data_IF_705473633078
#
_entry.id   IF_705473633078
#
_cell.length_a   1.000
_cell.length_b   1.000
_cell.length_c   1.000
_cell.angle_alpha   90.00
_cell.angle_beta   90.00
_cell.angle_gamma   90.00
#
_symmetry.space_group_name_H-M   'P 1'
#
loop_
_entity.id
_entity.type
_entity.pdbx_description
1 polymer ?
#
# COMPACT_ATOMS: atom_id res chain seq x y z
N UNK A 1 8.68 19.72 2.51
CA UNK A 1 8.74 18.58 2.84
C UNK A 1 9.59 17.35 1.57
N UNK A 2 10.36 16.77 2.00
CA UNK A 2 11.63 16.77 0.86
C UNK A 2 11.17 15.47 -0.20
N UNK A 3 11.43 16.00 -1.16
CA UNK A 3 10.69 15.64 -2.72
C UNK A 3 11.18 14.21 -2.56
N UNK A 4 12.05 13.16 -1.71
CA UNK A 4 12.59 11.79 -2.17
C UNK A 4 12.24 10.94 -1.62
N UNK A 5 10.59 11.03 -0.86
CA UNK A 5 10.31 10.25 0.29
C UNK A 5 9.66 8.84 -0.82
N UNK A 6 9.78 7.76 -0.28
CA UNK A 6 9.61 6.36 -1.11
C UNK A 6 8.21 6.55 -0.56
N UNK A 7 6.69 5.51 -1.39
CA UNK A 7 5.63 5.89 -0.71
C UNK A 7 5.50 4.78 -0.92
N UNK A 8 4.54 3.71 0.13
CA UNK A 8 4.02 2.42 -0.42
C UNK A 8 2.71 2.93 -0.82
N UNK A 9 2.10 2.48 -1.96
CA UNK A 9 0.92 2.78 -2.68
C UNK A 9 -0.46 1.39 -2.25
N UNK A 10 -1.01 1.88 -1.82
CA UNK A 10 -2.67 0.88 -1.25
C UNK A 10 -2.54 0.59 -2.10
N UNK A 11 -3.51 -0.63 -2.29
CA UNK A 11 -4.62 -1.35 -3.34
C UNK A 11 -5.58 0.04 -3.35
N UNK A 12 -6.03 0.64 -2.67
CA UNK A 12 -7.68 1.52 -2.86
C UNK A 12 -7.18 2.87 -3.42
N UNK A 13 -5.65 3.29 -4.00
CA UNK A 13 -5.46 4.28 -4.42
C UNK A 13 -5.65 3.53 -5.66
N UNK A 14 -4.27 2.47 -6.04
CA UNK A 14 -4.19 1.72 -7.44
C UNK A 14 -5.50 1.99 -7.72
N UNK A 15 -6.74 1.48 -7.45
CA UNK A 15 -8.02 1.09 -8.29
C UNK A 15 -8.57 2.55 -8.68
N UNK A 16 -7.91 3.26 -7.39
CA UNK A 16 -9.02 4.49 -8.02
C UNK A 16 -7.61 4.99 -9.52
N UNK A 17 -6.55 4.87 -9.72
CA UNK A 17 -5.73 5.38 -10.69
C UNK A 17 -6.03 4.48 -12.04
N UNK A 18 -6.23 3.18 -11.64
CA UNK A 18 -6.79 2.18 -13.12
C UNK A 18 -8.17 2.65 -13.61
N UNK A 19 -9.74 3.08 -12.58
CA UNK A 19 -10.69 3.30 -12.62
C UNK A 19 -10.69 4.70 -13.49
N UNK A 20 -10.39 5.67 -12.91
CA UNK A 20 -10.49 6.99 -13.67
C UNK A 20 -9.46 7.60 -14.49
N UNK A 21 -8.25 7.51 -14.01
CA UNK A 21 -7.24 8.11 -14.58
C UNK A 21 -6.79 9.36 -14.04
N UNK A 22 -8.23 9.89 -13.91
CA UNK A 22 -8.55 11.34 -13.40
C UNK A 22 -8.45 11.50 -11.76
N UNK A 23 -8.40 12.94 -11.02
CA UNK A 23 -7.92 13.09 -9.87
C UNK A 23 -6.76 13.22 -9.01
N UNK A 24 -6.91 14.09 -8.03
CA UNK A 24 -5.18 14.01 -7.43
C UNK A 24 -5.00 12.70 -6.91
N UNK A 25 -5.58 12.01 -5.89
CA UNK A 25 -4.94 10.41 -6.16
C UNK A 25 -4.30 9.78 -7.59
N UNK A 26 -5.10 9.52 -8.49
CA UNK A 26 -4.62 8.98 -9.36
C UNK A 26 -3.69 10.12 -10.27
N UNK A 27 -3.31 11.03 -9.98
CA UNK A 27 -2.25 12.02 -10.57
C UNK A 27 -1.42 11.76 -9.29
N UNK A 28 -1.26 11.59 -8.02
CA UNK A 28 -0.16 11.11 -7.35
C UNK A 28 0.65 10.05 -7.76
N UNK A 29 0.11 9.01 -7.94
CA UNK A 29 0.11 7.51 -8.32
C UNK A 29 0.99 7.49 -9.16
N UNK A 30 0.23 8.67 -10.44
CA UNK A 30 1.38 8.31 -11.79
C UNK A 30 2.58 9.08 -11.57
N UNK A 31 2.74 9.91 -10.78
CA UNK A 31 3.92 10.81 -10.58
C UNK A 31 4.67 9.91 -9.53
N UNK A 32 4.25 9.41 -8.43
CA UNK A 32 4.67 8.61 -7.96
C UNK A 32 5.52 7.27 -8.78
N UNK A 33 4.81 6.40 -9.42
CA UNK A 33 5.80 5.86 -10.61
C UNK A 33 6.68 6.29 -11.57
N UNK A 34 6.27 7.46 -11.98
CA UNK A 34 7.31 8.06 -12.94
C UNK A 34 8.37 8.90 -12.00
N UNK A 35 8.50 9.06 -11.38
CA UNK A 35 9.84 9.58 -10.60
C UNK A 35 10.42 8.23 -9.63
N UNK A 36 9.88 7.31 -9.88
CA UNK A 36 10.87 5.78 -9.22
C UNK A 36 10.39 5.49 -7.57
N UNK A 37 9.14 6.37 -7.32
CA UNK A 37 9.07 6.15 -6.00
C UNK A 37 8.13 5.38 -5.27
N UNK A 38 7.14 5.22 -6.14
CA UNK A 38 6.47 4.02 -5.60
C UNK A 38 6.72 2.47 -5.29
N UNK A 39 6.32 1.97 -4.08
CA UNK A 39 6.65 1.13 -2.97
C UNK A 39 5.23 0.29 -3.69
N UNK A 40 5.78 -1.25 -3.86
CA UNK A 40 4.55 -2.28 -3.64
C UNK A 40 4.75 -3.34 -3.16
N UNK A 41 3.77 -4.03 -1.95
CA UNK A 41 3.96 -5.30 -1.47
C UNK A 41 3.45 -5.82 -1.53
N UNK A 42 3.78 -7.62 -1.33
CA UNK A 42 2.51 -8.79 -0.97
C UNK A 42 1.44 -8.66 -1.34
N UNK A 43 0.70 -8.28 -0.37
CA UNK A 43 -0.59 -7.75 -0.30
C UNK A 43 -1.44 -7.07 -1.56
N UNK A 44 -1.04 -5.90 -1.75
CA UNK A 44 -1.23 -5.21 -2.47
C UNK A 44 -1.13 -5.32 -3.75
N UNK A 45 0.16 -6.12 -3.91
CA UNK A 45 0.17 -6.92 -5.14
C UNK A 45 -0.86 -8.22 -5.56
N UNK A 46 -1.16 -9.08 -4.52
CA UNK A 46 -2.51 -9.98 -4.80
C UNK A 46 -3.35 -9.51 -5.04
N UNK A 47 -3.97 -8.45 -3.93
CA UNK A 47 -5.12 -7.70 -4.19
C UNK A 47 -5.31 -7.30 -5.55
N UNK A 48 -4.46 -6.67 -6.01
CA UNK A 48 -4.59 -5.80 -7.60
C UNK A 48 -4.74 -7.16 -8.59
N UNK A 49 -4.06 -8.64 -8.41
CA UNK A 49 -4.64 -9.10 -9.03
C UNK A 49 -5.77 -9.88 -9.50
N UNK A 50 -6.03 -9.83 -8.14
CA UNK A 50 -7.73 -10.27 -7.60
C UNK A 50 -8.65 -9.78 -8.00
N UNK A 51 -8.09 -8.19 -8.43
CA UNK A 51 -9.35 -7.48 -9.38
C UNK A 51 -9.19 -7.52 -10.62
N UNK A 52 -8.93 -7.96 -11.11
CA UNK A 52 -8.46 -8.30 -12.87
C UNK A 52 -9.48 -9.48 -13.27
N UNK A 53 -9.94 -8.83 -14.33
CA UNK A 53 -11.61 -10.04 -14.51
C UNK A 53 -11.16 -11.13 -15.64
N UNK A 54 -9.32 -10.98 -16.20
CA UNK A 54 -9.06 -11.87 -17.30
C UNK A 54 -7.72 -11.81 -17.01
N UNK A 55 -7.54 -13.25 -17.54
CA UNK A 55 -5.91 -13.66 -17.45
C UNK A 55 -5.00 -12.41 -17.99
N UNK A 56 -5.55 -11.74 -19.34
CA UNK A 56 -5.03 -10.91 -20.04
C UNK A 56 -4.70 -9.58 -19.19
N UNK A 57 -5.73 -9.24 -18.65
CA UNK A 57 -5.73 -7.85 -17.39
C UNK A 57 -4.35 -8.50 -16.54
N UNK A 58 -4.73 -9.78 -16.08
CA UNK A 58 -3.84 -9.95 -14.77
C UNK A 58 -1.99 -9.96 -15.54
N UNK A 59 -1.72 -10.51 -16.58
CA UNK A 59 -0.59 -10.33 -17.17
C UNK A 59 0.18 -8.98 -17.19
N UNK A 60 -0.75 -7.86 -18.01
CA UNK A 60 -0.58 -6.46 -18.04
C UNK A 60 -0.23 -5.63 -16.97
N UNK A 61 -1.18 -6.20 -16.13
CA UNK A 61 -0.81 -5.77 -14.49
C UNK A 61 0.61 -6.03 -14.17
N UNK A 62 0.86 -7.74 -14.41
CA UNK A 62 2.20 -8.26 -13.45
C UNK A 62 3.49 -7.38 -14.61
N UNK A 63 2.92 -7.39 -15.90
CA UNK A 63 4.07 -6.45 -15.85
C UNK A 63 4.51 -5.20 -15.79
N UNK A 64 3.17 -4.45 -15.94
CA UNK A 64 3.53 -2.83 -15.13
C UNK A 64 4.22 -2.72 -14.13
N UNK A 65 3.46 -3.98 -12.87
CA UNK A 65 3.69 -3.77 -11.69
C UNK A 65 5.17 -4.09 -11.13
N UNK A 66 5.52 -5.09 -12.00
CA UNK A 66 6.94 -5.75 -11.60
C UNK A 66 8.09 -4.67 -12.08
N UNK A 67 7.85 -3.51 -12.62
CA UNK A 67 9.03 -2.58 -12.35
C UNK A 67 9.33 -1.72 -10.79
N UNK A 68 7.94 -2.05 -10.33
CA UNK A 68 8.26 -1.05 -9.17
C UNK A 68 9.08 -1.62 -7.75
N UNK A 69 9.91 -0.85 -7.04
CA UNK A 69 10.90 -1.22 -5.99
C UNK A 69 9.28 -2.45 -4.85
N UNK A 70 9.85 -3.52 -4.92
CA UNK A 70 9.16 -4.37 -4.02
C UNK A 70 10.02 -4.44 -2.33
N UNK A 71 8.98 -4.85 -1.34
CA UNK A 71 9.63 -5.12 -0.27
C UNK A 71 9.22 -6.34 0.44
N UNK A 72 9.63 -7.32 0.35
CA UNK A 72 9.43 -8.36 1.23
C UNK A 72 8.86 -8.09 2.92
N UNK A 73 8.02 -9.34 3.08
CA UNK A 73 7.91 -9.44 4.27
C UNK A 73 8.47 -10.71 5.23
N UNK A 74 8.96 -10.03 6.12
CA UNK A 74 9.39 -11.95 6.77
C UNK A 74 9.04 -11.97 7.81
N UNK A 75 9.95 -12.80 8.96
CA UNK A 75 9.04 -13.38 9.80
C UNK A 75 8.60 -12.59 10.87
N UNK A 76 9.73 -11.46 11.34
CA UNK A 76 9.54 -10.64 12.32
C UNK A 76 8.14 -9.47 11.74
N UNK A 77 8.28 -9.07 10.87
CA UNK A 77 6.94 -7.93 10.24
C UNK A 77 5.17 -9.03 10.87
N UNK A 78 5.70 -9.97 9.90
CA UNK A 78 3.90 -11.12 10.98
C UNK A 78 3.86 -11.38 12.63
N UNK A 79 4.93 -11.32 13.09
CA UNK A 79 5.28 -11.43 14.56
C UNK A 79 4.53 -9.69 14.83
N UNK A 80 4.94 -8.82 14.27
CA UNK A 80 4.92 -7.38 14.86
C UNK A 80 3.50 -7.50 14.08
N UNK A 81 2.84 -7.58 12.99
CA UNK A 81 1.66 -6.88 12.73
C UNK A 81 0.34 -8.51 13.74
N UNK A 82 0.55 -9.26 13.77
CA UNK A 82 0.02 -10.31 14.95
C UNK A 82 0.07 -9.61 16.88
N UNK A 83 0.96 -8.85 17.02
CA UNK A 83 0.62 -8.56 18.08
C UNK A 83 -0.14 -7.22 18.07
N UNK A 84 0.14 -6.46 16.94
CA UNK A 84 -0.09 -5.20 16.90
C UNK A 84 -2.26 -5.13 16.95
N UNK A 85 -2.54 -6.46 15.73
CA UNK A 85 -3.73 -6.62 16.00
C UNK A 85 -4.52 -7.37 17.38
N UNK A 86 -3.98 -8.16 17.82
CA UNK A 86 -4.06 -8.30 19.21
C UNK A 86 -4.22 -7.20 20.43
N UNK A 87 -3.53 -6.12 20.00
CA UNK A 87 -3.65 -4.70 20.62
C UNK A 87 -4.98 -4.31 20.56
N UNK A 88 -5.41 -3.74 18.62
CA UNK A 88 -6.01 -3.02 18.74
C UNK A 88 -7.75 -3.88 19.24
N UNK A 89 -8.16 -5.96 19.11
CA UNK A 89 -8.66 -6.71 19.38
C UNK A 89 -8.92 -6.00 21.11
N UNK A 90 -8.24 -5.68 21.81
CA UNK A 90 -8.83 -5.44 23.12
C UNK A 90 -8.79 -3.93 23.37
N UNK A 91 -8.72 -3.00 22.23
CA UNK A 91 -9.21 -1.57 22.57
C UNK A 91 -10.69 -2.01 21.40
N UNK A 92 -11.23 -3.13 21.22
CA UNK A 92 -12.54 -3.38 20.33
C UNK A 92 -12.27 -2.83 19.12
N UNK A 93 -11.06 -2.54 18.31
CA UNK A 93 -10.91 -2.47 17.04
C UNK A 93 -10.28 -3.56 16.26
N UNK A 94 -10.98 -3.58 15.02
CA UNK A 94 -11.02 -4.92 14.52
C UNK A 94 -10.54 -4.14 13.07
N UNK A 95 -9.19 -4.66 12.51
CA UNK A 95 -8.58 -4.46 11.32
C UNK A 95 -8.27 -5.95 10.51
N UNK A 96 -8.02 -5.62 9.02
CA UNK A 96 -7.79 -6.90 8.32
C UNK A 96 -6.02 -7.19 8.67
N UNK A 97 -5.34 -8.86 8.45
CA UNK A 97 -4.32 -8.73 8.84
C UNK A 97 -3.51 -7.97 7.41
N UNK A 98 -3.67 -7.78 6.08
CA UNK A 98 -3.06 -7.18 5.21
C UNK A 98 -3.06 -6.04 5.75
N UNK A 99 -3.51 -4.96 5.97
CA UNK A 99 -3.78 -3.53 6.54
C UNK A 99 -2.58 -3.83 7.34
N UNK A 100 -2.47 -4.28 8.31
CA UNK A 100 -1.74 -4.32 9.73
C UNK A 100 -0.25 -4.77 8.88
N UNK A 101 -0.61 -5.52 8.17
CA UNK A 101 1.43 -6.18 7.20
C UNK A 101 1.60 -4.98 6.80
N UNK A 102 0.65 -4.13 6.03
CA UNK A 102 1.74 -2.93 5.00
C UNK A 102 1.69 -1.75 6.23
N UNK A 103 0.94 -1.62 7.17
CA UNK A 103 1.05 -0.52 8.18
C UNK A 103 2.75 -0.82 8.76
N UNK A 104 2.93 -2.21 8.80
CA UNK A 104 4.08 -2.74 9.84
C UNK A 104 5.32 -2.55 8.72
N UNK A 105 5.42 -2.70 7.48
CA UNK A 105 6.36 -2.79 6.33
C UNK A 105 6.80 -1.23 6.04
N UNK A 106 5.33 -0.25 6.03
CA UNK A 106 5.59 1.03 6.03
C UNK A 106 6.45 1.97 6.77
N UNK A 107 5.84 1.57 8.60
CA UNK A 107 6.84 2.10 9.74
C UNK A 107 8.23 1.25 9.47
N UNK A 108 8.80 0.07 9.14
CA UNK A 108 9.84 -0.77 9.51
C UNK A 108 11.22 0.21 8.18
N UNK A 109 10.02 0.24 7.07
CA UNK A 109 10.89 0.72 5.72
C UNK A 109 11.18 2.66 5.95
N UNK A 110 10.38 3.15 6.72
CA UNK A 110 10.31 4.70 6.32
C UNK A 110 9.31 5.07 5.14
N UNK A 111 8.41 4.30 5.02
CA UNK A 111 7.51 4.57 3.53
C UNK A 111 6.76 5.37 4.10
N UNK A 112 5.73 6.10 3.36
CA UNK A 112 4.84 6.86 3.44
C UNK A 112 3.90 6.09 2.71
N UNK A 113 2.54 6.19 3.53
CA UNK A 113 1.41 5.61 2.68
C UNK A 113 0.48 6.87 1.96
N UNK A 114 -0.03 5.99 0.54
CA UNK A 114 -0.80 6.45 -0.27
C UNK A 114 -1.93 5.33 -0.10
N UNK A 115 -3.18 6.41 0.51
CA UNK A 115 -4.22 5.22 0.45
C UNK A 115 -5.32 6.07 0.71
N UNK A 116 -6.64 5.48 0.73
CA UNK A 116 -7.90 5.91 0.91
C UNK A 116 -9.01 5.16 1.64
N UNK A 117 -8.12 3.99 2.71
CA UNK A 117 -8.82 3.33 3.47
C UNK A 117 -8.71 3.89 4.81
N UNK A 118 -9.97 4.00 5.98
CA UNK A 118 -9.47 4.22 6.75
C UNK A 118 -8.89 3.60 7.54
N UNK A 119 -8.72 2.27 7.20
CA UNK A 119 -8.23 1.62 8.67
C UNK A 119 -6.90 2.10 8.88
N UNK A 120 -6.07 2.69 8.20
CA UNK A 120 -4.99 2.63 8.48
C UNK A 120 -4.88 3.76 9.36
N UNK A 121 -5.93 4.70 9.79
CA UNK A 121 -5.66 5.75 11.10
C UNK A 121 -5.94 4.59 12.30
N UNK A 122 -6.29 3.22 12.73
CA UNK A 122 -5.76 2.40 13.28
C UNK A 122 -4.59 2.35 14.04
N UNK A 123 -3.64 2.56 13.16
CA UNK A 123 -2.06 2.11 13.10
C UNK A 123 -1.66 3.60 14.05
N UNK A 124 -0.57 3.20 14.65
CA UNK A 124 0.41 4.45 15.34
C UNK A 124 1.67 4.21 14.54
N UNK A 125 2.51 5.67 14.26
CA UNK A 125 3.77 5.78 14.13
C UNK A 125 3.49 6.25 12.35
N UNK A 126 2.90 5.85 11.41
CA UNK A 126 2.85 6.02 10.21
C UNK A 126 2.53 7.62 9.29
N UNK A 127 3.52 7.26 8.51
CA UNK A 127 3.81 8.67 7.75
C UNK A 127 2.43 8.56 6.84
N UNK A 128 2.08 9.42 6.08
CA UNK A 128 0.96 10.11 5.60
C UNK A 128 1.73 10.74 4.32
N UNK A 129 1.30 10.11 3.08
CA UNK A 129 1.02 11.10 1.76
C UNK A 129 0.38 12.15 1.14
N UNK A 130 0.79 13.35 1.24
CA UNK A 130 -0.52 14.18 0.99
C UNK A 130 -0.57 14.39 -0.23
N UNK A 131 -1.58 13.99 -0.72
CA UNK A 131 -2.14 14.54 -2.07
C UNK A 131 -2.78 15.71 -2.33
N UNK A 132 -1.52 16.71 -2.64
CA UNK A 132 -1.68 18.05 -3.24
C UNK A 132 -2.26 18.40 -4.99
#
# INVERSE_FOLDING_TARGET
MSEDVLVLVDTSAWLEFFKRGEGQVANAVYRLVREDRAVLVGPVLAELLQSARTEKEKETLRQNLSTLRYVEADRRDWTVAGSMLAKLRRKGVHAPLTDALIAVLSVRHNLAILTLDKHFAHFSDMQWYAVT
#
